data_IF_219573010938
#
_entry.id   IF_219573010938
#
_cell.length_a   1.000
_cell.length_b   1.000
_cell.length_c   1.000
_cell.angle_alpha   90.00
_cell.angle_beta   90.00
_cell.angle_gamma   90.00
#
_symmetry.space_group_name_H-M   'P 1'
#
loop_
_entity.id
_entity.type
_entity.pdbx_description
1 polymer ?
#
# COMPACT_ATOMS: atom_id res chain seq x y z
N UNK A 1 -4.19 31.32 5.38
CA UNK A 1 -3.58 30.55 6.50
C UNK A 1 -4.23 29.24 6.92
N UNK A 2 -3.74 28.32 7.16
CA UNK A 2 -2.90 27.49 7.31
C UNK A 2 -2.04 26.86 6.10
N UNK A 3 -1.55 26.55 4.85
CA UNK A 3 -0.79 25.66 4.34
C UNK A 3 0.64 24.95 5.06
N UNK A 4 -0.04 23.61 5.55
CA UNK A 4 0.35 22.36 5.77
C UNK A 4 -0.03 21.13 5.11
N UNK A 5 -0.13 21.35 3.88
CA UNK A 5 0.05 20.12 3.68
C UNK A 5 1.00 19.37 4.08
N UNK A 6 0.56 18.12 5.11
CA UNK A 6 1.49 17.29 5.36
C UNK A 6 2.76 16.98 5.32
N UNK A 7 3.99 17.47 5.00
CA UNK A 7 5.30 17.24 4.55
C UNK A 7 5.90 16.14 5.85
N UNK A 8 5.90 14.78 5.22
CA UNK A 8 6.68 14.05 6.48
C UNK A 8 7.25 14.67 7.42
N UNK A 9 7.70 13.97 8.57
CA UNK A 9 8.54 14.22 9.30
C UNK A 9 10.73 14.31 8.59
N UNK A 10 10.39 13.53 6.93
CA UNK A 10 12.01 13.77 6.43
C UNK A 10 11.50 14.88 5.53
N UNK A 11 10.47 15.61 5.32
CA UNK A 11 10.67 16.68 3.80
C UNK A 11 10.65 16.24 2.69
N UNK A 12 10.08 14.99 2.45
CA UNK A 12 10.00 14.78 1.35
C UNK A 12 8.82 14.24 1.23
N UNK A 13 7.73 14.55 -0.44
CA UNK A 13 6.43 14.27 -0.61
C UNK A 13 6.78 12.63 -0.94
N UNK A 14 5.94 11.63 -0.26
CA UNK A 14 6.28 10.23 -0.49
C UNK A 14 5.65 10.17 -2.26
N UNK A 15 4.99 10.72 -2.84
CA UNK A 15 4.47 10.20 -3.93
C UNK A 15 5.14 11.18 -5.19
N UNK A 16 5.77 12.53 -5.02
CA UNK A 16 6.78 12.74 -5.38
C UNK A 16 8.61 12.13 -5.54
N UNK A 17 8.70 11.69 -4.89
CA UNK A 17 9.61 10.52 -4.32
C UNK A 17 9.42 9.81 -5.27
N UNK A 18 8.14 9.36 -6.36
CA UNK A 18 8.16 8.08 -7.08
C UNK A 18 8.29 8.39 -8.65
N UNK A 19 8.34 10.30 -8.77
CA UNK A 19 8.34 10.57 -9.76
C UNK A 19 9.84 10.73 -10.07
N UNK A 20 10.76 10.40 -9.49
CA UNK A 20 11.99 10.69 -9.51
C UNK A 20 12.93 9.70 -10.46
N UNK A 21 13.79 9.40 -11.33
CA UNK A 21 14.70 8.23 -11.52
C UNK A 21 14.72 7.08 -10.83
N UNK A 22 15.26 7.75 -9.88
CA UNK A 22 15.42 6.45 -8.50
C UNK A 22 13.84 6.07 -8.33
N UNK A 23 12.99 6.91 -7.67
CA UNK A 23 11.51 6.83 -7.57
C UNK A 23 11.03 5.75 -8.11
N UNK A 24 11.12 5.85 -9.59
CA UNK A 24 10.45 5.04 -10.48
C UNK A 24 10.70 3.31 -10.88
N UNK A 25 12.30 3.39 -10.37
CA UNK A 25 12.87 2.21 -10.01
C UNK A 25 12.34 1.04 -8.40
N UNK A 26 12.16 2.21 -7.73
CA UNK A 26 11.66 1.85 -6.69
C UNK A 26 9.84 1.49 -6.76
N UNK A 27 9.24 2.06 -7.76
CA UNK A 27 7.67 1.65 -7.76
C UNK A 27 7.51 0.13 -8.15
N UNK A 28 8.56 0.08 -9.29
CA UNK A 28 8.46 -1.25 -9.99
C UNK A 28 9.14 -2.12 -9.06
N UNK A 29 9.80 -2.17 -8.02
CA UNK A 29 10.14 -3.31 -7.30
C UNK A 29 9.24 -3.03 -6.53
N UNK A 30 8.89 -2.47 -5.48
CA UNK A 30 7.53 -2.70 -4.80
C UNK A 30 6.55 -3.10 -4.97
N UNK A 31 6.15 -2.53 -6.49
CA UNK A 31 4.82 -3.07 -7.02
C UNK A 31 4.89 -4.57 -7.23
N UNK A 32 6.00 -4.86 -7.95
CA UNK A 32 6.54 -6.63 -7.76
C UNK A 32 6.59 -7.38 -6.72
N UNK A 33 6.96 -6.85 -5.56
CA UNK A 33 7.27 -7.43 -4.27
C UNK A 33 5.78 -7.52 -3.79
N UNK A 34 5.08 -6.64 -3.78
CA UNK A 34 3.29 -6.45 -3.72
C UNK A 34 2.38 -7.73 -4.30
N UNK A 35 2.88 -7.58 -5.35
CA UNK A 35 1.96 -8.82 -5.93
C UNK A 35 2.32 -9.94 -6.08
N UNK A 36 3.98 -10.07 -5.50
CA UNK A 36 4.56 -12.12 -5.02
C UNK A 36 3.51 -12.21 -3.59
N UNK A 37 3.50 -11.11 -2.51
CA UNK A 37 2.91 -11.25 -1.13
C UNK A 37 0.98 -11.45 -1.79
N UNK A 38 0.86 -10.78 -2.87
CA UNK A 38 -0.45 -11.45 -2.53
C UNK A 38 -0.89 -12.56 -3.59
N UNK A 39 -0.04 -12.97 -4.78
CA UNK A 39 0.13 -14.11 -4.91
C UNK A 39 -0.21 -15.67 -4.14
N UNK A 40 0.67 -15.39 -2.98
CA UNK A 40 1.30 -15.94 -1.83
C UNK A 40 -0.27 -16.39 -0.99
N UNK A 41 -1.09 -15.47 -1.34
CA UNK A 41 -1.77 -15.31 -0.09
C UNK A 41 -3.63 -15.93 -0.74
N UNK A 42 -3.59 -15.41 -2.43
CA UNK A 42 -4.94 -15.85 -3.03
C UNK A 42 -4.43 -15.92 -4.49
N UNK A 43 -5.24 -17.13 -5.15
CA UNK A 43 -5.05 -17.26 -6.76
C UNK A 43 -6.33 -16.72 -7.24
N UNK A 44 -7.04 -16.09 -6.46
CA UNK A 44 -8.44 -15.15 -6.65
C UNK A 44 -7.65 -13.71 -7.67
N UNK A 45 -7.45 -13.51 -8.29
CA UNK A 45 -7.09 -12.11 -9.25
C UNK A 45 -8.19 -10.51 -8.48
N UNK A 46 -9.29 -10.88 -8.28
CA UNK A 46 -10.15 -9.88 -7.26
C UNK A 46 -9.64 -9.56 -5.98
N UNK A 47 -9.65 -10.82 -5.07
CA UNK A 47 -9.03 -10.38 -3.33
C UNK A 47 -7.41 -10.69 -3.93
N UNK A 48 -6.94 -10.76 -4.97
CA UNK A 48 -4.80 -10.40 -5.16
C UNK A 48 -5.02 -8.47 -5.24
N UNK A 49 -6.19 -8.09 -6.06
CA UNK A 49 -6.07 -6.71 -6.39
C UNK A 49 -6.01 -5.88 -4.89
N UNK A 50 -7.34 -6.31 -4.01
CA UNK A 50 -7.30 -5.94 -2.77
C UNK A 50 -6.50 -5.83 -1.82
N UNK A 51 -5.53 -7.22 -1.71
CA UNK A 51 -4.28 -6.76 -1.25
C UNK A 51 -3.29 -6.20 -1.25
N UNK A 52 -2.99 -6.12 -3.01
CA UNK A 52 -2.23 -5.34 -3.51
C UNK A 52 -2.11 -3.48 -2.83
N UNK A 53 -3.95 -3.52 -3.48
CA UNK A 53 -4.34 -1.56 -2.87
C UNK A 53 -4.02 -1.75 -1.05
N UNK A 54 -4.25 -2.77 -0.22
CA UNK A 54 -4.14 -2.65 1.20
C UNK A 54 -2.43 -2.27 1.33
N UNK A 55 -1.44 -3.21 0.69
CA UNK A 55 -0.31 -3.12 0.82
C UNK A 55 0.11 -1.94 0.26
N UNK A 56 -0.35 -1.28 -0.90
CA UNK A 56 0.31 0.45 -0.84
C UNK A 56 -0.11 1.26 0.31
N UNK A 57 -1.29 0.86 0.62
CA UNK A 57 -1.89 2.07 1.51
C UNK A 57 -1.04 1.31 3.40
N UNK A 58 -0.92 0.54 3.41
CA UNK A 58 0.26 -0.45 4.40
C UNK A 58 1.49 0.72 4.49
N UNK A 59 1.96 0.29 3.49
CA UNK A 59 3.49 1.06 2.96
C UNK A 59 3.35 2.84 2.93
N UNK A 60 2.53 2.94 3.08
CA UNK A 60 2.45 5.29 2.62
C UNK A 60 1.66 5.23 4.22
N UNK A 61 0.74 4.54 4.70
CA UNK A 61 0.74 4.96 6.78
C UNK A 61 1.93 4.33 7.46
N UNK A 62 2.84 3.34 7.04
CA UNK A 62 3.99 3.18 7.60
C UNK A 62 5.06 4.70 7.34
N UNK A 63 5.32 4.88 5.84
CA UNK A 63 5.94 6.24 6.16
C UNK A 63 5.59 6.93 6.67
N UNK A 64 3.75 7.81 6.81
CA UNK A 64 3.32 8.42 7.35
C UNK A 64 3.69 9.07 9.18
N UNK A 65 3.58 7.81 9.69
CA UNK A 65 3.88 7.48 11.13
C UNK A 65 5.54 7.30 11.54
N UNK A 66 6.34 7.36 10.50
CA UNK A 66 7.73 7.21 10.42
C UNK A 66 8.10 5.79 11.01
N UNK A 67 7.43 4.85 10.72
CA UNK A 67 7.58 3.35 10.79
C UNK A 67 8.54 3.09 10.22
N UNK A 68 8.68 2.94 9.09
CA UNK A 68 9.72 2.59 8.28
C UNK A 68 10.90 3.28 8.59
N UNK A 69 11.37 3.75 9.24
CA UNK A 69 12.87 4.22 10.33
C UNK A 69 13.00 3.33 11.26
N UNK A 70 11.94 2.56 11.50
CA UNK A 70 11.93 2.06 12.65
C UNK A 70 11.98 0.20 12.63
N UNK A 71 11.73 -0.32 11.71
CA UNK A 71 11.08 -1.39 11.12
C UNK A 71 11.21 -1.62 9.51
N UNK A 72 12.59 -1.42 9.00
CA UNK A 72 12.90 -1.83 7.55
C UNK A 72 12.48 -3.24 6.88
N UNK A 73 11.98 -4.15 7.67
CA UNK A 73 12.16 -5.48 7.60
C UNK A 73 10.94 -5.98 7.82
N UNK A 74 9.45 -4.66 8.11
CA UNK A 74 7.89 -5.18 8.18
C UNK A 74 7.52 -5.82 7.39
N UNK A 75 7.19 -7.07 7.49
CA UNK A 75 6.16 -7.60 6.33
C UNK A 75 5.09 -6.14 5.71
N UNK A 76 4.44 -5.95 4.45
CA UNK A 76 3.20 -5.93 4.13
C UNK A 76 2.08 -6.86 4.98
N UNK A 77 1.49 -5.52 5.20
CA UNK A 77 0.13 -5.51 6.30
C UNK A 77 0.36 -5.71 7.61
N UNK A 78 1.27 -5.86 8.15
CA UNK A 78 1.68 -5.69 9.33
C UNK A 78 1.55 -4.39 10.39
N UNK A 79 1.44 -3.47 9.30
CA UNK A 79 1.44 -2.04 10.13
C UNK A 79 -0.23 -1.99 9.97
N UNK A 80 -0.95 -2.20 8.83
CA UNK A 80 -2.09 -2.23 9.04
C UNK A 80 -2.96 -2.81 10.39
N UNK A 81 -2.29 -4.66 10.07
CA UNK A 81 -2.99 -5.08 11.28
C UNK A 81 -2.65 -4.40 12.29
N UNK A 82 -1.73 -3.30 13.08
CA UNK A 82 -1.24 -2.90 13.96
C UNK A 82 -2.13 -2.02 14.10
N UNK A 83 -2.44 -1.11 13.24
CA UNK A 83 -3.27 0.20 12.86
C UNK A 83 -4.86 -0.19 13.57
N UNK A 84 -5.28 -1.00 12.59
CA UNK A 84 -6.49 -1.94 13.07
C UNK A 84 -6.68 -2.26 14.65
N UNK A 85 -5.63 -2.67 15.12
CA UNK A 85 -5.94 -3.48 16.87
C UNK A 85 -5.59 -2.20 17.68
N UNK A 86 -4.76 -1.00 17.23
CA UNK A 86 -4.98 -0.07 18.37
C UNK A 86 -6.00 1.43 17.65
N UNK A 87 -5.97 1.29 16.56
CA UNK A 87 -7.93 2.37 16.69
C UNK A 87 -8.82 2.15 16.48
N UNK A 88 -9.30 0.63 16.63
CA UNK A 88 -10.35 -0.33 16.28
C UNK A 88 -10.73 -0.57 17.63
N UNK A 89 -9.47 -1.02 18.37
CA UNK A 89 -9.57 -1.48 19.78
C UNK A 89 -10.06 -3.25 19.90
N UNK A 90 -9.66 -3.79 18.94
CA UNK A 90 -9.93 -5.34 18.32
C UNK A 90 -8.07 -6.21 18.35
N UNK A 91 -9.08 -7.39 18.96
CA UNK A 91 -7.56 -8.54 19.51
C UNK A 91 -7.06 -8.50 18.00
N UNK A 92 -5.41 -8.90 18.19
CA UNK A 92 -4.44 -9.55 17.20
C UNK A 92 -5.98 -10.89 16.82
N UNK A 93 -6.01 -11.96 16.89
CA UNK A 93 -6.53 -12.70 16.82
C UNK A 93 -7.46 -12.41 15.66
N UNK A 94 -8.70 -11.41 16.09
CA UNK A 94 -9.78 -11.39 14.91
C UNK A 94 -9.37 -10.41 13.87
N UNK A 95 -8.05 -9.26 13.87
CA UNK A 95 -7.37 -8.79 12.33
C UNK A 95 -6.59 -9.87 11.99
N UNK A 96 -5.99 -10.83 12.63
CA UNK A 96 -5.33 -11.35 11.56
C UNK A 96 -6.70 -12.78 10.28
N UNK A 97 -8.03 -12.83 11.58
CA UNK A 97 -8.91 -13.04 10.51
C UNK A 97 -9.61 -12.85 9.48
N UNK A 98 -9.67 -11.66 9.38
CA UNK A 98 -10.05 -10.75 8.52
C UNK A 98 -9.76 -11.18 7.25
N UNK A 99 -10.79 -10.99 6.50
CA UNK A 99 -10.38 -10.98 4.82
C UNK A 99 -10.06 -9.54 4.34
N UNK A 100 -9.28 -9.26 2.92
CA UNK A 100 -9.46 -8.66 2.49
C UNK A 100 -10.34 -7.55 1.84
N UNK A 101 -11.49 -8.16 2.02
CA UNK A 101 -12.86 -7.28 1.81
C UNK A 101 -13.39 -6.48 3.06
N UNK A 102 -13.41 -6.95 4.09
CA UNK A 102 -13.48 -6.72 6.00
C UNK A 102 -12.10 -5.61 6.26
N UNK A 103 -11.33 -6.29 5.28
CA UNK A 103 -10.21 -5.22 5.69
C UNK A 103 -9.93 -3.68 4.70
N UNK A 104 -10.53 -3.62 3.70
CA UNK A 104 -11.10 -2.97 2.98
C UNK A 104 -12.21 -1.71 3.19
N UNK A 105 -13.20 -2.53 4.06
CA UNK A 105 -14.14 -2.04 4.37
C UNK A 105 -13.86 -1.04 5.75
N UNK A 106 -12.68 -1.49 6.52
CA UNK A 106 -12.35 -0.95 7.89
C UNK A 106 -11.79 0.14 7.49
N UNK A 107 -10.86 -0.22 6.48
CA UNK A 107 -9.79 1.33 6.06
C UNK A 107 -10.34 1.78 5.01
N UNK A 108 -11.53 1.95 4.51
CA UNK A 108 -12.61 2.67 3.73
C UNK A 108 -12.04 4.07 3.69
N UNK A 109 -12.38 5.05 4.99
CA UNK A 109 -11.73 6.21 4.87
C UNK A 109 -10.42 6.43 4.86
N UNK A 110 -9.48 5.89 5.18
CA UNK A 110 -8.02 5.55 5.21
C UNK A 110 -7.42 5.84 3.43
N UNK A 111 -8.51 4.47 2.82
CA UNK A 111 -7.81 4.44 1.49
C UNK A 111 -8.70 6.07 0.67
N UNK A 112 -9.77 6.33 1.02
CA UNK A 112 -10.12 7.74 0.60
C UNK A 112 -9.10 8.53 0.79
N UNK A 113 -8.77 8.87 1.96
CA UNK A 113 -7.64 9.93 2.30
C UNK A 113 -6.40 9.51 0.82
N UNK A 114 -5.93 8.69 1.10
CA UNK A 114 -4.70 7.79 0.71
C UNK A 114 -4.79 8.47 -0.72
N UNK A 115 -6.38 8.22 -1.66
CA UNK A 115 -6.15 8.76 -2.98
C UNK A 115 -6.63 10.03 -3.17
N UNK A 116 -7.01 10.77 -2.25
CA UNK A 116 -6.55 12.09 -2.08
C UNK A 116 -5.87 13.28 -2.36
N UNK A 117 -4.47 12.61 -1.88
CA UNK A 117 -3.45 13.31 -2.09
C UNK A 117 -3.15 12.90 -3.58
N UNK A 118 -2.23 14.63 -3.98
CA UNK A 118 -1.89 14.41 -4.79
C UNK A 118 -0.37 13.71 -5.47
N UNK A 119 -0.47 13.10 -6.38
CA UNK A 119 0.37 12.39 -7.27
C UNK A 119 0.02 10.94 -6.86
N UNK A 120 -1.33 10.54 -5.91
CA UNK A 120 -1.02 9.49 -5.00
C UNK A 120 -2.12 8.19 -6.55
N UNK A 121 -3.14 8.73 -6.63
CA UNK A 121 -3.97 8.64 -8.15
C UNK A 121 -3.19 7.77 -8.88
N UNK A 122 -2.33 8.75 -9.46
CA UNK A 122 -1.37 8.43 -10.75
C UNK A 122 -0.23 7.06 -10.53
N UNK A 123 0.42 6.98 -9.25
CA UNK A 123 0.88 6.14 -8.65
C UNK A 123 0.01 4.85 -8.30
N UNK A 124 -0.99 5.07 -7.91
CA UNK A 124 -1.91 3.76 -7.68
C UNK A 124 -2.07 3.13 -8.94
N UNK A 125 -2.68 3.88 -9.99
CA UNK A 125 -2.95 3.64 -11.72
C UNK A 125 -1.91 3.33 -12.26
N UNK A 126 -0.37 4.00 -11.43
CA UNK A 126 0.83 2.91 -12.66
C UNK A 126 0.99 1.45 -12.10
N UNK A 127 0.75 1.38 -10.21
CA UNK A 127 0.88 0.63 -10.22
C UNK A 127 -0.21 -0.96 -10.11
N UNK A 128 -1.53 -0.51 -10.17
CA UNK A 128 -2.33 -1.24 -10.82
C UNK A 128 -2.23 -1.96 -12.24
N UNK A 129 -1.85 -1.09 -12.97
CA UNK A 129 -1.59 -1.50 -14.68
C UNK A 129 -0.37 -2.19 -14.36
N UNK A 130 0.69 -2.24 -13.99
CA UNK A 130 1.73 -3.29 -13.69
C UNK A 130 1.29 -4.35 -13.39
N UNK A 131 0.53 -4.43 -11.88
CA UNK A 131 -0.20 -5.64 -11.99
C UNK A 131 -1.12 -5.91 -12.87
N UNK A 132 -1.77 -5.59 -13.30
CA UNK A 132 -2.64 -6.60 -14.61
C UNK A 132 -1.58 -7.19 -15.08
N UNK A 133 -0.59 -6.30 -15.60
CA UNK A 133 0.31 -6.86 -16.71
C UNK A 133 1.14 -8.15 -15.81
N UNK A 134 1.38 -8.00 -14.73
CA UNK A 134 2.09 -9.32 -13.72
C UNK A 134 0.84 -10.61 -13.69
N UNK A 135 -0.48 -10.09 -13.86
CA UNK A 135 -1.36 -10.96 -13.70
C UNK A 135 -1.50 -11.88 -15.45
N UNK A 136 -1.34 -10.95 -16.27
CA UNK A 136 -1.63 -11.52 -17.27
C UNK A 136 -0.48 -12.40 -17.88
N UNK A 137 -0.81 -13.57 -18.58
CA UNK A 137 0.07 -14.45 -18.38
C UNK A 137 0.73 -14.55 -19.84
N UNK A 138 0.24 -13.53 -20.82
CA UNK A 138 0.78 -13.52 -22.02
C UNK A 138 1.80 -12.01 -22.00
N UNK A 139 1.99 -11.04 -21.03
CA UNK A 139 2.47 -10.14 -20.65
C UNK A 139 3.63 -9.96 -20.33
N UNK A 140 4.35 -11.50 -19.57
CA UNK A 140 5.18 -11.68 -18.63
C UNK A 140 6.71 -12.70 -19.88
N UNK A 141 6.33 -12.45 -21.07
CA UNK A 141 7.40 -12.86 -22.36
C UNK A 141 7.76 -11.26 -22.77
N UNK A 142 8.82 -9.85 -22.38
CA UNK A 142 8.79 -9.66 -23.58
C UNK A 142 10.16 -9.12 -22.85
#
# INVERSE_FOLDING_TARGET
>A
MNTNHQQLPSGIDYFAAFSLPEGENTLIYMSEEFWRMACNTTNETYNRHKLYRLQWLDDWLAVQQGLKNINKNAAPLNILHSYLIIRDNRSAADVATMTATEMEQALAAELEAYASIPGAQDVLRNAERRMDKLDDPFTGKG
#
